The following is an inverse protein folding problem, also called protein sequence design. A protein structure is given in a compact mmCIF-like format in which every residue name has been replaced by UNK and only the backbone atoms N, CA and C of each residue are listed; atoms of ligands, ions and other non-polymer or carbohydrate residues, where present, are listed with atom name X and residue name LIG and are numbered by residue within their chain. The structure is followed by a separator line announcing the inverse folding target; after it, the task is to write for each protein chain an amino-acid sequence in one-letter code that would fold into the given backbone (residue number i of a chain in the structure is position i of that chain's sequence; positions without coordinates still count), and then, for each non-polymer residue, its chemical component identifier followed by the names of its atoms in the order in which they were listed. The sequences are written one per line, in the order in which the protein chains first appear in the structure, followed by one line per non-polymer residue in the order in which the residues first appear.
data_IF_635204011442
#
_entry.id   IF_635204011442
#
_cell.length_a   1.000
_cell.length_b   1.000
_cell.length_c   1.000
_cell.angle_alpha   90.00
_cell.angle_beta   90.00
_cell.angle_gamma   90.00
#
_symmetry.space_group_name_H-M   'P 1'
#
loop_
_entity.id
_entity.type
_entity.pdbx_description
1 polymer ?
#
# COMPACT_ATOMS: atom_id res chain seq x y z
N UNK A 1 -26.98 -49.26 50.38
CA UNK A 1 -27.25 -50.21 50.75
C UNK A 1 -28.30 -51.16 50.86
N UNK A 2 -28.13 -52.03 50.29
CA UNK A 2 -28.97 -53.37 49.88
C UNK A 2 -30.15 -52.97 49.24
N UNK A 3 -29.62 -54.34 48.49
CA UNK A 3 -30.31 -55.76 48.04
C UNK A 3 -31.73 -55.79 48.18
N UNK A 4 -32.73 -56.98 47.72
CA UNK A 4 -32.31 -57.61 46.67
C UNK A 4 -33.99 -58.71 46.44
N UNK A 5 -34.33 -59.28 45.74
CA UNK A 5 -35.23 -60.16 45.72
C UNK A 5 -36.71 -60.27 45.68
N UNK A 6 -37.68 -60.50 45.08
CA UNK A 6 -37.67 -61.46 44.05
C UNK A 6 -38.70 -62.50 43.80
N UNK A 7 -39.27 -63.17 42.62
CA UNK A 7 -40.14 -64.18 42.56
C UNK A 7 -41.27 -64.86 42.71
N UNK A 8 -42.24 -64.79 41.67
CA UNK A 8 -42.40 -66.06 40.79
C UNK A 8 -43.47 -65.22 39.83
N UNK A 9 -44.17 -65.80 38.22
CA UNK A 9 -44.78 -66.92 37.95
C UNK A 9 -44.70 -67.40 36.74
N UNK A 10 -44.58 -68.58 35.91
CA UNK A 10 -44.23 -69.14 34.75
C UNK A 10 -45.11 -68.48 33.19
N UNK A 11 -44.74 -68.30 32.50
CA UNK A 11 -43.87 -69.20 31.24
C UNK A 11 -44.73 -70.43 30.73
N UNK A 12 -44.92 -69.94 28.59
CA UNK A 12 -44.61 -70.96 28.11
C UNK A 12 -44.91 -69.87 26.61
N UNK A 13 -44.13 -70.29 25.82
CA UNK A 13 -43.45 -70.61 24.56
C UNK A 13 -44.37 -70.35 23.35
N UNK A 14 -44.09 -69.89 21.87
CA UNK A 14 -42.81 -70.47 21.17
C UNK A 14 -42.35 -69.68 20.03
N UNK A 15 -41.64 -69.64 19.48
CA UNK A 15 -40.97 -68.92 18.50
C UNK A 15 -40.71 -70.11 16.92
N UNK A 16 -40.75 -69.78 15.73
CA UNK A 16 -39.48 -68.87 15.08
C UNK A 16 -39.42 -68.16 13.64
N UNK A 17 -38.41 -67.08 13.30
CA UNK A 17 -37.16 -66.85 12.73
C UNK A 17 -37.93 -66.97 11.09
N UNK A 18 -37.56 -65.66 10.20
CA UNK A 18 -35.89 -65.46 9.64
C UNK A 18 -36.17 -64.43 8.31
N UNK A 19 -34.82 -64.07 7.84
CA UNK A 19 -34.38 -62.91 7.27
C UNK A 19 -34.24 -63.26 5.69
N UNK A 20 -34.07 -62.45 4.86
CA UNK A 20 -33.33 -62.34 3.48
C UNK A 20 -33.02 -61.32 2.34
N UNK A 21 -32.11 -60.52 2.67
CA UNK A 21 -31.43 -60.20 0.96
C UNK A 21 -31.96 -59.36 -0.31
N UNK A 22 -31.80 -58.81 -0.30
CA UNK A 22 -31.34 -57.84 -2.42
C UNK A 22 -32.39 -57.66 -2.81
N UNK A 23 -31.70 -56.93 -3.60
CA UNK A 23 -31.89 -56.44 -5.23
C UNK A 23 -32.89 -55.44 -5.42
N UNK A 24 -32.48 -53.64 -6.13
CA UNK A 24 -33.19 -52.96 -7.01
C UNK A 24 -33.56 -53.94 -8.30
N UNK A 25 -34.18 -53.58 -9.08
CA UNK A 25 -34.11 -52.74 -10.40
C UNK A 25 -35.22 -51.96 -10.53
N UNK A 26 -34.71 -51.14 -11.47
CA UNK A 26 -35.33 -50.77 -12.84
C UNK A 26 -36.19 -49.23 -12.64
N UNK A 27 -35.98 -48.50 -13.58
CA UNK A 27 -36.09 -47.21 -14.38
C UNK A 27 -37.73 -47.53 -15.86
N UNK A 28 -38.29 -46.97 -15.12
CA UNK A 28 -38.87 -46.19 -16.51
C UNK A 28 -39.83 -44.90 -16.47
N UNK A 29 -39.44 -43.64 -17.39
CA UNK A 29 -39.82 -42.78 -18.33
C UNK A 29 -41.01 -42.11 -17.55
N UNK A 30 -41.29 -40.38 -18.36
CA UNK A 30 -41.74 -39.74 -18.38
C UNK A 30 -42.80 -39.58 -17.96
N UNK A 31 -43.29 -37.86 -18.75
CA UNK A 31 -44.56 -36.98 -18.36
C UNK A 31 -45.36 -36.57 -17.54
N UNK A 32 -45.26 -35.17 -17.44
CA UNK A 32 -46.29 -34.15 -17.82
C UNK A 32 -47.77 -34.69 -16.82
N UNK A 33 -48.38 -33.51 -16.50
CA UNK A 33 -48.71 -32.13 -16.45
C UNK A 33 -49.11 -31.62 -15.67
N UNK A 34 -48.99 -29.96 -15.32
CA UNK A 34 -49.71 -29.11 -14.65
C UNK A 34 -50.59 -29.25 -12.99
N UNK A 35 -50.65 -28.88 -12.24
CA UNK A 35 -51.71 -28.00 -11.70
C UNK A 35 -51.18 -26.71 -10.98
N UNK A 36 -52.56 -25.98 -10.67
CA UNK A 36 -52.26 -24.55 -10.15
C UNK A 36 -52.70 -24.22 -8.55
N UNK A 37 -51.50 -23.23 -8.23
CA UNK A 37 -52.18 -22.36 -7.05
C UNK A 37 -53.60 -22.41 -6.75
N UNK A 38 -54.08 -22.01 -4.85
CA UNK A 38 -53.77 -20.82 -4.37
C UNK A 38 -53.30 -20.91 -2.79
N UNK A 39 -52.71 -19.70 -2.71
CA UNK A 39 -52.95 -19.06 -1.50
C UNK A 39 -52.54 -19.62 0.36
N UNK A 40 -51.25 -18.83 0.34
CA UNK A 40 -51.79 -18.32 1.69
C UNK A 40 -51.31 -18.62 2.97
N UNK A 41 -49.84 -18.92 3.62
CA UNK A 41 -49.53 -18.37 4.93
C UNK A 41 -48.52 -17.30 5.06
N UNK A 42 -48.80 -16.05 5.40
CA UNK A 42 -47.84 -15.31 5.99
C UNK A 42 -47.37 -15.63 7.03
N UNK A 43 -46.04 -15.98 7.16
CA UNK A 43 -45.17 -15.87 8.64
C UNK A 43 -44.04 -14.40 9.03
N UNK A 44 -43.65 -13.96 8.98
CA UNK A 44 -43.19 -12.58 9.35
C UNK A 44 -42.39 -12.65 10.64
N UNK A 45 -41.44 -12.83 10.33
CA UNK A 45 -40.41 -11.96 11.41
C UNK A 45 -38.75 -12.04 10.47
N UNK A 46 -38.67 -10.88 10.55
CA UNK A 46 -37.42 -9.62 10.73
C UNK A 46 -36.29 -10.84 10.53
N UNK A 47 -35.15 -10.77 9.58
CA UNK A 47 -33.89 -9.58 9.70
C UNK A 47 -33.54 -8.85 8.53
N UNK A 48 -33.49 -7.65 9.25
CA UNK A 48 -32.77 -6.62 7.58
C UNK A 48 -31.34 -6.84 7.78
N UNK A 49 -31.18 -7.95 6.82
CA UNK A 49 -29.81 -7.66 6.09
C UNK A 49 -29.81 -7.36 4.55
N UNK A 50 -30.33 -5.64 4.83
CA UNK A 50 -29.84 -5.18 3.25
C UNK A 50 -28.41 -5.30 2.23
N UNK A 51 -27.98 -6.62 2.22
CA UNK A 51 -27.04 -6.52 1.50
C UNK A 51 -27.16 -6.01 0.04
N UNK A 52 -26.69 -4.69 0.16
CA UNK A 52 -26.17 -3.90 -0.92
C UNK A 52 -25.37 -4.58 -1.58
N UNK A 53 -25.91 -4.69 -3.13
CA UNK A 53 -24.64 -5.31 -3.60
C UNK A 53 -23.67 -4.11 -4.41
N UNK A 54 -22.26 -4.51 -3.49
CA UNK A 54 -21.41 -3.88 -4.02
C UNK A 54 -20.95 -4.03 -5.50
N UNK A 55 -21.90 -3.17 -6.08
CA UNK A 55 -21.59 -3.05 -7.97
C UNK A 55 -19.88 -3.02 -7.59
N UNK A 56 -19.30 -4.22 -7.88
CA UNK A 56 -18.12 -4.46 -8.61
C UNK A 56 -17.89 -3.75 -9.85
N UNK A 57 -16.97 -2.55 -9.88
CA UNK A 57 -16.84 -2.22 -10.98
C UNK A 57 -15.92 -2.21 -11.66
N UNK A 58 -15.95 -3.89 -12.42
CA UNK A 58 -15.55 -4.32 -12.83
C UNK A 58 -14.57 -3.19 -14.03
N UNK A 59 -13.41 -2.32 -14.06
CA UNK A 59 -13.06 -1.98 -14.45
C UNK A 59 -12.18 -2.43 -15.60
N UNK A 60 -12.42 -2.41 -16.96
CA UNK A 60 -11.63 -3.34 -18.00
C UNK A 60 -10.22 -2.85 -18.14
N UNK A 61 -9.76 -1.42 -17.50
CA UNK A 61 -8.41 -0.96 -16.86
C UNK A 61 -7.56 -2.44 -16.56
N UNK A 62 -8.28 -2.62 -15.33
CA UNK A 62 -8.03 -4.00 -14.87
C UNK A 62 -7.61 -5.47 -16.05
N UNK A 63 -8.58 -5.67 -16.75
CA UNK A 63 -8.15 -6.89 -18.07
C UNK A 63 -7.23 -6.51 -19.23
N UNK A 64 -6.35 -5.41 -19.36
CA UNK A 64 -5.98 -4.49 -20.00
C UNK A 64 -4.78 -4.91 -19.58
N UNK A 65 -4.38 -4.85 -18.59
CA UNK A 65 -3.13 -5.01 -17.24
C UNK A 65 -2.73 -6.05 -16.75
N UNK A 66 -1.87 -7.23 -17.00
CA UNK A 66 -2.20 -8.68 -16.85
C UNK A 66 -2.28 -8.75 -14.84
N UNK A 67 -2.81 -9.90 -14.48
CA UNK A 67 -2.88 -9.64 -13.13
C UNK A 67 -1.95 -9.58 -11.87
N UNK A 68 -0.85 -9.93 -12.60
CA UNK A 68 0.70 -9.97 -12.03
C UNK A 68 0.99 -8.19 -11.65
N UNK A 69 1.14 -7.50 -13.04
CA UNK A 69 0.77 -5.87 -12.94
C UNK A 69 -0.06 -5.37 -12.32
N UNK A 70 -1.13 -5.55 -12.40
CA UNK A 70 -2.09 -5.05 -11.40
C UNK A 70 -1.80 -5.61 -9.61
N UNK A 71 -1.33 -6.38 -9.38
CA UNK A 71 -1.27 -7.37 -8.40
C UNK A 71 -0.12 -6.83 -7.09
N UNK A 72 0.86 -6.27 -8.18
CA UNK A 72 2.44 -6.06 -8.02
C UNK A 72 2.45 -4.62 -8.08
N UNK A 73 1.00 -3.47 -8.60
CA UNK A 73 1.29 -2.46 -8.86
C UNK A 73 2.40 -1.43 -9.44
N UNK A 74 2.95 -2.43 -10.22
CA UNK A 74 3.99 -2.01 -11.51
C UNK A 74 4.11 -0.92 -12.09
N UNK A 75 2.80 -0.39 -12.40
CA UNK A 75 3.32 0.83 -13.78
C UNK A 75 3.31 2.45 -12.60
N UNK A 76 2.41 2.17 -11.44
CA UNK A 76 2.89 3.05 -10.43
C UNK A 76 3.83 3.33 -9.82
N UNK A 77 4.61 2.20 -9.42
CA UNK A 77 5.85 2.13 -8.76
C UNK A 77 7.26 2.30 -9.51
N UNK A 78 6.73 2.10 -10.80
CA UNK A 78 7.78 2.73 -12.14
C UNK A 78 8.08 4.36 -12.10
N UNK A 79 6.24 4.91 -12.21
CA UNK A 79 6.22 6.43 -12.51
C UNK A 79 7.02 6.87 -10.93
N UNK A 80 7.25 6.19 -9.76
CA UNK A 80 6.97 6.69 -8.74
C UNK A 80 8.43 6.79 -8.53
N UNK A 81 9.22 5.69 -8.65
CA UNK A 81 10.84 5.36 -8.81
C UNK A 81 11.35 6.57 -9.96
N UNK A 82 10.73 6.80 -11.22
CA UNK A 82 11.15 7.69 -12.43
C UNK A 82 11.53 9.03 -11.77
N UNK A 83 10.47 9.31 -10.88
CA UNK A 83 10.67 10.90 -10.33
C UNK A 83 12.17 11.10 -9.78
N UNK A 84 12.80 10.00 -8.74
CA UNK A 84 14.01 10.18 -8.12
C UNK A 84 14.97 10.85 -9.61
N UNK A 85 14.98 9.65 -10.53
CA UNK A 85 16.12 9.88 -11.48
C UNK A 85 15.86 11.26 -12.05
N UNK A 86 14.53 11.86 -12.39
CA UNK A 86 14.51 12.96 -13.22
C UNK A 86 14.88 14.08 -12.12
N UNK A 87 14.26 14.07 -11.03
CA UNK A 87 14.76 15.37 -10.37
C UNK A 87 16.30 14.94 -9.87
N UNK A 88 17.19 13.83 -9.87
CA UNK A 88 18.76 13.78 -9.84
C UNK A 88 19.17 14.40 -11.52
N UNK A 89 18.58 14.06 -12.80
CA UNK A 89 18.81 14.72 -14.13
C UNK A 89 18.66 16.04 -14.06
N UNK A 90 17.61 17.18 -13.33
CA UNK A 90 17.12 18.39 -13.48
C UNK A 90 18.72 18.40 -12.07
N UNK A 91 18.72 18.31 -11.07
CA UNK A 91 19.67 18.42 -10.41
C UNK A 91 21.31 18.61 -11.02
N UNK A 92 21.36 17.61 -12.36
CA UNK A 92 22.75 18.04 -13.07
C UNK A 92 22.60 18.63 -13.99
N UNK A 93 21.48 19.52 -14.47
CA UNK A 93 21.15 20.70 -15.19
C UNK A 93 21.40 21.60 -14.62
N UNK A 94 21.84 21.83 -12.87
CA UNK A 94 21.59 23.03 -12.34
C UNK A 94 20.67 23.93 -12.30
N UNK A 95 19.47 23.09 -12.54
CA UNK A 95 17.82 23.94 -12.43
C UNK A 95 17.93 24.07 -10.40
N UNK A 96 17.09 25.58 -10.38
CA UNK A 96 17.40 25.68 -8.95
C UNK A 96 15.78 25.34 -8.36
N UNK A 97 16.26 24.57 -7.37
CA UNK A 97 15.30 23.42 -6.69
C UNK A 97 14.35 24.16 -6.47
N UNK A 98 13.92 25.35 -5.67
CA UNK A 98 13.15 26.41 -5.18
C UNK A 98 12.21 26.66 -6.90
N UNK A 99 12.62 27.11 -8.04
CA UNK A 99 11.81 26.76 -8.73
C UNK A 99 10.94 25.67 -9.71
N UNK A 100 11.52 24.25 -8.65
CA UNK A 100 10.60 22.97 -8.48
C UNK A 100 9.22 22.95 -7.79
N UNK A 101 9.23 23.71 -6.64
CA UNK A 101 7.98 23.83 -6.00
C UNK A 101 6.88 24.20 -6.58
N UNK A 102 6.78 25.56 -7.24
CA UNK A 102 5.59 26.34 -8.33
C UNK A 102 5.40 25.04 -9.36
N UNK A 103 5.99 24.37 -9.86
CA UNK A 103 5.32 23.05 -10.70
C UNK A 103 5.00 22.18 -9.36
N UNK A 104 5.04 21.61 -8.67
CA UNK A 104 4.09 20.89 -7.60
C UNK A 104 3.31 21.24 -7.18
N UNK A 105 3.17 22.60 -6.77
CA UNK A 105 1.93 23.18 -6.59
C UNK A 105 1.08 23.55 -7.11
N UNK A 106 1.01 23.72 -8.39
CA UNK A 106 -0.18 23.94 -9.91
C UNK A 106 -0.13 22.58 -9.87
N UNK A 107 1.12 21.57 -10.01
CA UNK A 107 0.14 20.11 -9.83
C UNK A 107 -0.62 19.53 -9.20
N UNK A 108 -0.10 20.01 -7.29
CA UNK A 108 -1.27 19.49 -6.37
C UNK A 108 -2.67 20.39 -6.82
N UNK A 109 -2.73 21.29 -7.31
CA UNK A 109 -4.31 22.10 -7.69
C UNK A 109 -4.54 21.56 -8.72
N UNK A 110 -4.12 21.27 -9.57
CA UNK A 110 -4.83 20.50 -11.06
C UNK A 110 -5.45 19.33 -10.41
N UNK A 111 -4.84 18.42 -9.86
CA UNK A 111 -5.22 17.10 -9.61
C UNK A 111 -6.42 17.14 -8.28
N UNK A 112 -6.16 17.90 -7.52
CA UNK A 112 -6.80 18.34 -6.16
C UNK A 112 -8.19 18.36 -6.66
N UNK A 113 -8.31 19.31 -8.15
CA UNK A 113 -9.88 20.01 -8.61
C UNK A 113 -10.18 18.45 -9.11
N UNK A 114 -9.58 18.03 -9.78
CA UNK A 114 -9.81 16.73 -11.00
C UNK A 114 -10.34 15.60 -9.60
N UNK A 115 -9.84 15.42 -8.77
CA UNK A 115 -10.21 14.95 -7.66
C UNK A 115 -11.78 14.74 -7.12
N UNK A 116 -11.77 16.63 -6.93
CA UNK A 116 -13.02 16.57 -6.65
C UNK A 116 -14.41 16.52 -7.61
N UNK A 117 -13.88 16.51 -8.77
CA UNK A 117 -14.75 16.36 -9.58
C UNK A 117 -15.19 15.27 -9.84
N UNK A 118 -14.47 14.30 -9.88
CA UNK A 118 -14.29 13.08 -9.81
C UNK A 118 -15.39 11.96 -9.04
N UNK A 119 -14.85 12.66 -7.74
CA UNK A 119 -15.51 12.00 -6.70
C UNK A 119 -16.84 12.49 -6.69
N UNK A 120 -17.62 13.57 -6.64
CA UNK A 120 -18.61 13.99 -7.20
C UNK A 120 -19.28 14.04 -8.26
N UNK A 121 -19.07 13.41 -9.33
CA UNK A 121 -19.54 12.74 -10.84
C UNK A 121 -18.94 11.32 -10.76
N UNK A 122 -19.66 10.34 -10.65
CA UNK A 122 -19.47 9.19 -10.98
C UNK A 122 -19.58 8.60 -12.60
N UNK A 123 -19.89 9.31 -13.23
CA UNK A 123 -19.50 9.43 -15.04
C UNK A 123 -18.25 9.87 -15.35
N UNK A 124 -17.78 10.62 -15.02
CA UNK A 124 -16.37 11.32 -14.90
C UNK A 124 -15.50 10.57 -13.90
N UNK A 125 -15.89 9.76 -13.22
CA UNK A 125 -15.20 9.06 -12.03
C UNK A 125 -15.07 7.88 -12.96
N UNK A 126 -15.97 7.01 -13.84
CA UNK A 126 -15.57 5.79 -14.90
C UNK A 126 -14.60 6.34 -15.75
N UNK A 127 -14.70 7.14 -16.61
CA UNK A 127 -13.59 8.12 -17.28
C UNK A 127 -12.48 8.08 -16.99
N UNK A 128 -11.71 8.75 -15.95
CA UNK A 128 -10.70 8.96 -15.62
C UNK A 128 -9.91 7.54 -14.98
N UNK A 129 -10.79 6.68 -14.11
CA UNK A 129 -10.42 4.85 -14.35
C UNK A 129 -10.15 4.26 -14.90
N UNK A 130 -10.89 4.68 -16.71
CA UNK A 130 -10.17 4.06 -18.12
C UNK A 130 -9.28 4.46 -18.42
N UNK A 131 -8.35 5.95 -17.85
CA UNK A 131 -7.36 6.58 -18.45
C UNK A 131 -6.53 6.47 -17.74
N UNK A 132 -6.38 6.67 -16.74
CA UNK A 132 -5.56 6.55 -15.19
C UNK A 132 -5.23 5.46 -14.11
N UNK A 133 -6.32 4.43 -14.56
CA UNK A 133 -6.50 3.66 -13.17
C UNK A 133 -5.42 2.87 -13.15
N UNK A 134 -4.31 2.56 -13.88
CA UNK A 134 -2.97 1.66 -14.18
C UNK A 134 -2.40 2.20 -13.00
N UNK A 135 -2.33 2.94 -12.77
CA UNK A 135 -1.66 4.27 -11.87
C UNK A 135 -2.49 4.23 -10.41
N UNK A 136 -3.57 3.70 -10.23
CA UNK A 136 -4.23 3.97 -9.40
C UNK A 136 -4.44 2.78 -8.38
N UNK A 137 -5.17 2.92 -7.17
CA UNK A 137 -5.04 1.31 -6.61
C UNK A 137 -6.65 1.51 -5.92
N UNK A 138 -7.38 0.32 -5.86
CA UNK A 138 -8.75 0.03 -5.85
C UNK A 138 -9.04 1.10 -5.12
N UNK A 139 -8.73 1.39 -3.74
CA UNK A 139 -9.42 2.12 -2.90
C UNK A 139 -9.50 3.79 -3.38
N UNK A 140 -8.58 3.88 -4.56
CA UNK A 140 -8.62 5.24 -4.51
C UNK A 140 -9.76 5.46 -5.30
N UNK A 141 -10.64 4.78 -6.15
CA UNK A 141 -11.76 5.14 -6.96
C UNK A 141 -12.93 5.81 -6.13
N UNK A 142 -12.76 5.27 -4.99
CA UNK A 142 -13.89 6.24 -4.07
C UNK A 142 -13.68 7.34 -3.06
N UNK A 143 -12.17 7.28 -3.35
CA UNK A 143 -11.44 8.31 -1.73
C UNK A 143 -9.99 8.85 -2.57
N UNK A 144 -9.59 10.32 -2.32
CA UNK A 144 -8.29 10.84 -2.67
C UNK A 144 -7.57 9.95 -3.17
N UNK A 145 -6.70 10.26 -4.41
CA UNK A 145 -5.43 9.80 -5.04
C UNK A 145 -4.54 9.90 -4.18
N UNK A 146 -3.63 8.84 -4.58
CA UNK A 146 -1.92 9.00 -3.36
C UNK A 146 -1.46 9.36 -3.95
N UNK A 147 -1.37 10.12 -5.17
CA UNK A 147 -0.63 11.32 -5.85
C UNK A 147 -1.05 12.54 -5.14
N UNK A 148 -1.63 12.70 -4.58
CA UNK A 148 -2.17 14.57 -3.86
C UNK A 148 -1.48 14.50 -2.83
N UNK A 149 -1.41 12.93 -2.02
CA UNK A 149 -0.10 12.83 -0.96
C UNK A 149 0.93 12.82 -0.78
N UNK A 150 1.55 12.17 -2.09
CA UNK A 150 2.95 12.65 -2.67
C UNK A 150 3.35 14.03 -2.59
N UNK A 151 2.56 14.98 -3.52
CA UNK A 151 2.31 15.92 -3.57
C UNK A 151 2.74 17.02 -2.48
N UNK A 152 1.25 16.68 -2.04
CA UNK A 152 1.35 17.35 -0.60
C UNK A 152 3.15 17.36 0.46
N UNK A 153 3.62 15.76 0.56
CA UNK A 153 5.03 15.53 1.26
C UNK A 153 6.21 16.08 0.72
N UNK A 154 6.14 16.19 -1.05
CA UNK A 154 6.97 16.86 -1.75
C UNK A 154 7.09 18.61 -1.11
N UNK A 155 5.69 19.07 -1.61
CA UNK A 155 5.74 21.10 -1.55
C UNK A 155 5.91 21.18 0.01
N UNK A 156 5.56 20.23 1.08
CA UNK A 156 6.39 20.51 2.43
C UNK A 156 7.77 20.24 2.54
N UNK A 157 8.41 19.11 2.00
CA UNK A 157 9.77 18.91 1.77
C UNK A 157 10.57 20.32 1.15
N UNK A 158 10.31 20.76 0.17
CA UNK A 158 10.43 21.99 -0.81
C UNK A 158 10.35 23.37 -0.20
N UNK A 159 9.51 23.14 0.75
CA UNK A 159 8.75 24.92 1.21
C UNK A 159 9.72 24.90 2.74
N UNK A 160 10.32 23.96 2.84
CA UNK A 160 10.67 24.10 4.57
C UNK A 160 12.49 23.59 4.53
N UNK A 161 13.53 22.79 3.50
CA UNK A 161 14.31 22.41 3.68
C UNK A 161 15.16 22.89 2.97
N UNK A 162 16.72 22.66 3.19
CA UNK A 162 18.13 22.64 2.42
C UNK A 162 17.80 21.80 0.90
N UNK A 163 18.40 22.48 0.15
CA UNK A 163 18.54 21.23 -1.01
C UNK A 163 18.71 20.23 -1.31
N UNK A 164 20.05 20.17 -0.47
CA UNK A 164 20.32 18.48 0.05
C UNK A 164 19.04 17.46 0.53
N UNK A 165 18.94 18.09 2.01
CA UNK A 165 17.76 17.28 2.56
C UNK A 165 16.18 17.12 1.70
N UNK A 166 16.13 18.21 0.75
CA UNK A 166 15.00 17.90 0.27
C UNK A 166 14.99 16.99 -0.96
N UNK A 167 16.33 16.75 -1.40
CA UNK A 167 16.32 15.79 -2.57
C UNK A 167 16.46 14.41 -2.35
N UNK A 168 17.15 14.11 -0.63
CA UNK A 168 17.45 13.02 -0.37
C UNK A 168 15.72 13.00 0.19
N UNK A 169 15.16 13.66 0.44
CA UNK A 169 13.47 13.16 1.21
C UNK A 169 12.79 12.46 -0.17
N UNK A 170 12.82 13.06 -1.07
CA UNK A 170 12.61 12.73 -2.64
C UNK A 170 13.06 11.14 -2.93
N UNK A 171 14.17 11.44 -2.91
CA UNK A 171 14.97 10.15 -2.88
C UNK A 171 14.75 8.79 -2.07
N UNK A 172 14.65 9.02 -0.83
CA UNK A 172 13.86 7.86 -0.06
C UNK A 172 12.69 7.93 -0.20
N UNK A 173 11.74 8.69 -0.67
CA UNK A 173 10.09 8.37 -0.89
C UNK A 173 10.51 8.00 -2.71
N UNK A 174 11.29 8.02 -3.23
CA UNK A 174 10.96 7.22 -4.27
C UNK A 174 11.53 5.85 -4.99
N UNK A 175 13.09 5.14 -3.95
CA UNK A 175 13.59 4.59 -4.59
C UNK A 175 13.68 3.76 -3.00
N UNK A 176 13.41 4.40 -2.02
CA UNK A 176 13.42 3.32 -0.37
C UNK A 176 12.02 2.81 -0.30
N UNK A 177 11.23 3.66 -0.42
CA UNK A 177 9.68 3.03 -0.19
C UNK A 177 9.58 2.23 -1.36
N UNK A 178 9.76 1.87 -2.50
CA UNK A 178 9.88 1.24 -3.79
C UNK A 178 10.77 -0.36 -3.56
N UNK A 179 11.59 0.15 -2.79
CA UNK A 179 12.48 -1.28 -2.45
C UNK A 179 11.65 -1.59 -0.80
N UNK A 180 11.31 -1.28 -0.26
CA UNK A 180 10.71 -1.88 1.24
C UNK A 180 9.24 -2.60 0.91
N UNK A 181 8.78 -1.50 -0.10
CA UNK A 181 7.36 -2.37 -0.59
C UNK A 181 7.74 -3.81 -0.90
N UNK A 182 8.80 -3.43 -2.22
CA UNK A 182 8.69 -4.72 -3.38
C UNK A 182 9.71 -5.79 -1.86
N UNK A 183 10.74 -5.94 -1.35
CA UNK A 183 11.04 -6.86 -0.53
C UNK A 183 10.25 -7.08 0.37
N UNK A 184 9.81 -6.05 0.87
CA UNK A 184 8.82 -6.43 2.02
C UNK A 184 7.58 -7.19 1.56
N UNK A 185 6.51 -7.14 0.59
CA UNK A 185 6.11 -8.19 -0.24
C UNK A 185 6.44 -9.63 -0.73
N UNK A 186 7.63 -9.69 -1.22
CA UNK A 186 7.92 -10.83 -1.44
C UNK A 186 8.80 -11.54 -0.66
N UNK A 187 9.33 -11.07 0.52
CA UNK A 187 9.90 -11.55 1.87
C UNK A 187 9.32 -11.09 3.22
N UNK A 188 8.48 -10.16 3.53
CA UNK A 188 8.02 -9.76 4.53
C UNK A 188 7.41 -11.09 5.66
N UNK A 189 6.71 -12.27 5.09
CA UNK A 189 6.32 -13.18 5.35
C UNK A 189 7.39 -13.59 6.48
N UNK A 190 8.60 -13.57 5.91
CA UNK A 190 10.08 -14.76 6.61
C UNK A 190 10.32 -14.13 7.61
N UNK A 191 10.29 -12.70 8.36
CA UNK A 191 10.55 -11.81 8.86
C UNK A 191 9.45 -11.18 9.84
N UNK A 192 10.03 -10.42 11.46
CA UNK A 192 9.32 -10.17 12.26
C UNK A 192 8.20 -9.11 11.59
N UNK A 193 6.77 -8.57 11.75
CA UNK A 193 6.16 -7.68 11.86
C UNK A 193 6.50 -6.36 12.62
N UNK A 194 7.01 -5.22 12.37
CA UNK A 194 7.52 -3.78 12.55
C UNK A 194 6.26 -3.44 13.15
N UNK A 195 5.48 -3.26 12.37
CA UNK A 195 4.07 -2.61 12.32
C UNK A 195 2.65 -3.38 11.60
N UNK A 196 1.70 -2.99 12.09
CA UNK A 196 0.64 -3.74 11.46
C UNK A 196 0.63 -4.01 10.14
N UNK A 197 1.45 -3.29 9.09
CA UNK A 197 1.53 -3.85 7.99
C UNK A 197 3.20 -3.71 7.35
N UNK A 198 4.00 -3.62 8.23
CA UNK A 198 5.43 -3.23 8.23
C UNK A 198 6.26 -4.58 8.42
N UNK A 199 6.98 -4.64 7.54
CA UNK A 199 8.33 -6.03 8.00
C UNK A 199 9.47 -5.53 8.20
N UNK A 200 10.19 -6.91 8.80
CA UNK A 200 11.77 -6.26 9.38
C UNK A 200 12.19 -6.36 7.75
N UNK A 201 12.13 -7.51 7.34
CA UNK A 201 12.66 -7.74 5.25
C UNK A 201 12.32 -6.15 4.72
N UNK A 202 11.37 -4.94 4.93
CA UNK A 202 11.03 -3.81 4.06
C UNK A 202 11.92 -2.71 4.59
N UNK A 203 11.88 -2.84 5.57
CA UNK A 203 12.75 -1.89 6.70
C UNK A 203 14.11 -2.32 6.49
N UNK A 204 15.04 -2.81 6.09
CA UNK A 204 16.06 -3.51 5.65
C UNK A 204 16.43 -2.90 4.30
N UNK A 205 15.15 -3.47 3.86
CA UNK A 205 15.62 -2.68 1.94
C UNK A 205 15.69 -1.42 1.77
N UNK A 206 14.57 -0.94 2.82
CA UNK A 206 14.88 0.74 2.77
C UNK A 206 15.72 1.32 3.18
N UNK A 207 16.70 0.65 4.50
CA UNK A 207 18.09 1.70 5.10
C UNK A 207 18.84 1.01 4.16
N UNK A 208 19.37 0.33 3.49
CA UNK A 208 20.13 -0.20 2.13
C UNK A 208 20.06 0.39 1.52
N UNK A 209 19.14 1.22 0.29
CA UNK A 209 18.61 1.53 -0.55
C UNK A 209 18.77 3.15 0.09
N UNK A 210 18.60 3.30 1.23
CA UNK A 210 18.78 5.17 1.80
C UNK A 210 20.02 5.40 2.06
N UNK A 211 20.85 4.06 2.26
CA UNK A 211 22.59 4.22 3.09
C UNK A 211 22.89 4.71 1.65
N UNK A 212 22.71 3.95 0.54
CA UNK A 212 23.42 3.74 -0.86
C UNK A 212 23.00 5.50 -1.45
N UNK A 213 21.69 5.69 -1.82
CA UNK A 213 21.30 7.03 -1.73
C UNK A 213 21.85 7.45 -1.43
N UNK A 214 22.25 7.95 0.01
CA UNK A 214 23.16 9.27 0.71
C UNK A 214 24.53 9.30 0.36
N UNK A 215 24.97 8.18 0.36
CA UNK A 215 26.42 7.71 -0.17
C UNK A 215 26.62 8.23 -1.10
N UNK A 216 26.02 7.94 -2.51
CA UNK A 216 26.03 8.35 -3.26
C UNK A 216 25.96 9.59 -3.76
N UNK A 217 24.75 10.22 -3.06
CA UNK A 217 24.04 11.75 -3.93
C UNK A 217 25.52 12.67 -2.97
N UNK A 218 25.84 12.37 -1.60
CA UNK A 218 26.68 13.61 -0.73
C UNK A 218 28.30 12.95 -1.27
N UNK A 219 28.65 11.75 -1.43
CA UNK A 219 30.14 11.42 -2.10
C UNK A 219 30.22 11.57 -3.36
N UNK A 220 29.06 11.73 -4.69
CA UNK A 220 29.52 11.75 -5.78
C UNK A 220 28.93 12.77 -6.48
N UNK A 221 27.79 13.29 -6.36
CA UNK A 221 26.78 14.05 -7.01
C UNK A 221 27.28 15.31 -6.69
N UNK A 222 27.30 15.85 -5.19
CA UNK A 222 27.75 17.03 -4.72
C UNK A 222 28.83 17.60 -5.27
N UNK A 223 30.24 16.63 -4.61
CA UNK A 223 31.37 16.91 -4.99
C UNK A 223 31.19 17.02 -6.84
N UNK A 224 30.79 16.27 -7.49
CA UNK A 224 31.11 16.22 -9.39
C UNK A 224 30.51 17.35 -9.45
N UNK A 225 28.79 18.25 -9.37
CA UNK A 225 28.14 18.54 -9.86
C UNK A 225 28.42 20.04 -8.89
N UNK A 226 29.73 20.95 -8.16
CA UNK A 226 30.15 21.38 -7.12
C UNK A 226 29.15 22.85 -7.74
N UNK A 227 29.11 23.14 -8.97
CA UNK A 227 28.85 24.23 -9.90
C UNK A 227 27.80 24.70 -9.59
N UNK A 228 26.80 23.76 -9.34
CA UNK A 228 25.19 23.58 -9.31
C UNK A 228 24.92 24.18 -7.95
N UNK A 229 26.07 24.12 -7.03
CA UNK A 229 25.81 24.11 -5.45
C UNK A 229 25.77 25.62 -5.13
N UNK A 230 24.81 26.33 -4.35
CA UNK A 230 25.46 27.74 -4.18
C UNK A 230 25.42 27.77 -2.61
N UNK A 231 26.13 28.87 -1.86
CA UNK A 231 26.97 28.37 -1.11
C UNK A 231 25.07 29.30 -0.17
N UNK A 232 25.10 27.64 1.35
CA UNK A 232 24.18 27.65 2.06
C UNK A 232 23.20 26.85 1.77
N UNK A 233 22.95 26.20 0.09
CA UNK A 233 22.09 25.13 0.02
C UNK A 233 22.27 23.99 0.18
N UNK A 234 23.57 23.21 0.48
CA UNK A 234 23.69 22.49 0.96
C UNK A 234 24.22 22.01 2.39
N UNK A 235 23.46 21.75 3.38
CA UNK A 235 23.51 21.66 4.50
C UNK A 235 25.04 20.93 5.23
N UNK A 236 25.27 19.72 4.63
CA UNK A 236 26.18 18.64 5.14
C UNK A 236 27.05 19.23 4.41
N UNK A 237 28.28 19.18 4.75
CA UNK A 237 29.97 18.61 4.01
C UNK A 237 30.53 18.29 4.93
N UNK A 238 31.78 17.64 4.78
CA UNK A 238 32.93 16.92 5.33
C UNK A 238 33.53 18.41 5.96
N UNK A 239 33.62 19.54 5.86
CA UNK A 239 34.29 20.24 6.47
C UNK A 239 33.55 21.03 7.45
N UNK A 240 32.04 20.88 7.32
CA UNK A 240 31.08 21.66 8.32
C UNK A 240 30.12 21.03 9.30
N UNK A 241 30.65 19.83 9.49
CA UNK A 241 30.19 18.36 10.11
C UNK A 241 31.04 17.40 10.85
N UNK A 242 30.77 17.51 11.93
CA UNK A 242 31.05 16.12 13.06
C UNK A 242 30.96 15.33 11.98
N UNK A 243 30.10 14.45 11.32
CA UNK A 243 29.66 13.25 10.58
C UNK A 243 31.07 12.95 9.85
N UNK A 244 31.51 11.83 9.43
CA UNK A 244 31.88 11.39 8.35
C UNK A 244 30.79 10.83 7.49
N UNK A 245 31.05 11.32 5.66
CA UNK A 245 30.25 10.54 4.80
C UNK A 245 29.67 9.12 5.15
N UNK A 246 30.87 8.17 5.75
CA UNK A 246 30.21 7.04 6.09
C UNK A 246 29.33 6.75 7.22
N UNK A 247 29.01 7.69 7.99
CA UNK A 247 28.34 8.06 9.09
C UNK A 247 27.37 8.84 8.73
N UNK A 248 26.98 9.96 8.07
CA UNK A 248 26.40 10.47 7.38
C UNK A 248 24.87 9.20 6.54
N UNK A 249 25.77 8.74 5.84
CA UNK A 249 25.37 7.89 4.83
C UNK A 249 24.63 6.48 5.45
N UNK A 250 25.01 6.05 7.14
CA UNK A 250 24.64 5.03 7.42
C UNK A 250 23.38 5.72 8.61
N UNK A 251 23.40 6.87 8.78
CA UNK A 251 22.46 7.61 9.38
C UNK A 251 21.13 7.54 8.68
N UNK A 252 21.16 8.25 7.31
CA UNK A 252 20.17 8.62 5.92
C UNK A 252 19.77 6.92 5.93
N UNK A 253 20.55 5.57 6.11
CA UNK A 253 19.99 4.21 6.42
C UNK A 253 18.71 4.37 6.85
N UNK A 254 19.85 4.51 8.45
CA UNK A 254 18.10 4.86 9.51
C UNK A 254 17.26 5.25 9.44
N UNK A 255 17.39 6.85 9.15
CA UNK A 255 16.32 7.60 8.61
C UNK A 255 15.32 7.18 7.78
N UNK A 256 15.67 6.31 6.56
CA UNK A 256 14.94 6.07 5.18
C UNK A 256 13.69 4.68 6.13
N UNK A 257 14.15 3.68 7.08
CA UNK A 257 13.86 2.28 7.69
C UNK A 257 12.71 3.19 9.02
N UNK A 258 13.16 4.68 9.24
CA UNK A 258 12.23 4.99 10.55
C UNK A 258 11.13 5.97 9.81
N UNK A 259 11.56 6.36 8.43
CA UNK A 259 10.42 6.72 8.19
C UNK A 259 9.35 6.28 7.18
N UNK A 260 9.97 4.55 6.31
CA UNK A 260 9.16 3.72 6.36
C UNK A 260 7.97 2.78 7.48
N UNK A 261 8.90 2.68 8.59
CA UNK A 261 8.49 2.25 9.85
C UNK A 261 7.37 3.10 10.66
N UNK A 262 6.93 3.95 10.60
CA UNK A 262 6.59 4.77 11.29
C UNK A 262 4.96 5.32 10.76
N UNK A 263 3.98 4.31 11.25
CA UNK A 263 2.47 4.59 11.02
C UNK A 263 2.43 5.67 11.66
N UNK A 264 2.08 7.21 10.82
CA UNK A 264 1.37 8.72 11.76
C UNK A 264 -0.21 8.24 11.28
N UNK A 265 -1.19 8.14 12.41
CA UNK A 265 -2.45 8.91 12.53
C UNK A 265 -3.02 7.62 10.71
N UNK A 266 -2.45 6.42 10.37
CA UNK A 266 -2.86 6.17 9.38
C UNK A 266 -2.63 6.73 7.55
N UNK A 267 -1.93 7.46 7.86
CA UNK A 267 -1.61 8.85 6.97
C UNK A 267 -0.83 8.11 5.61
N UNK A 268 -1.29 8.29 4.61
CA UNK A 268 -0.41 7.78 3.14
C UNK A 268 0.77 7.80 3.57
N UNK A 269 1.79 6.82 2.85
CA UNK A 269 3.31 6.85 3.27
C UNK A 269 3.59 7.48 2.50
N UNK A 270 3.10 7.95 1.14
CA UNK A 270 3.54 9.20 -0.18
C UNK A 270 3.93 10.34 0.67
N UNK A 271 2.32 11.07 1.58
CA UNK A 271 3.26 12.23 2.48
C UNK A 271 4.00 11.68 3.66
N UNK A 272 4.08 10.91 4.09
CA UNK A 272 4.26 10.32 5.57
C UNK A 272 6.54 10.35 5.74
N UNK A 273 6.16 9.46 4.29
CA UNK A 273 8.16 9.71 4.32
C UNK A 273 8.95 10.46 3.46
N UNK A 274 8.73 11.58 2.76
CA UNK A 274 9.23 12.81 2.56
C UNK A 274 9.50 13.85 3.96
N UNK A 275 8.12 13.88 4.80
CA UNK A 275 8.04 14.74 5.91
C UNK A 275 9.04 14.24 6.87
N UNK A 276 8.78 13.26 7.22
CA UNK A 276 9.49 12.84 8.24
C UNK A 276 10.96 12.48 8.19
N UNK A 277 11.28 12.13 6.96
CA UNK A 277 12.43 11.92 6.67
C UNK A 277 13.58 13.46 6.16
N UNK A 278 12.67 14.26 5.81
CA UNK A 278 13.23 15.41 6.11
C UNK A 278 13.57 16.15 7.13
N UNK A 279 12.55 16.07 8.04
CA UNK A 279 12.78 16.53 9.41
C UNK A 279 13.47 15.66 10.12
N UNK A 280 13.95 14.14 10.19
CA UNK A 280 15.01 13.71 10.71
C UNK A 280 15.84 13.73 10.24
N UNK A 281 15.98 13.74 8.83
CA UNK A 281 17.70 14.10 8.20
C UNK A 281 18.52 15.63 8.41
N UNK A 282 17.23 16.31 8.39
CA UNK A 282 17.80 18.11 9.25
C UNK A 282 18.41 17.82 10.57
N UNK A 283 17.55 17.26 11.60
CA UNK A 283 18.06 16.84 12.55
C UNK A 283 19.19 16.71 12.85
N UNK A 284 19.38 15.69 12.39
CA UNK A 284 20.99 15.14 12.33
C UNK A 284 21.91 15.59 11.92
N UNK A 285 21.71 16.63 10.61
CA UNK A 285 22.96 17.50 9.77
C UNK A 285 23.04 18.33 10.85
N UNK A 286 22.37 19.01 11.34
CA UNK A 286 22.06 20.45 12.46
C UNK A 286 22.96 19.63 13.90
N UNK A 287 21.93 18.90 14.16
CA UNK A 287 22.85 18.19 15.74
C UNK A 287 24.28 18.31 15.17
N UNK A 288 24.84 17.87 14.43
CA UNK A 288 26.42 17.61 14.02
C UNK A 288 27.01 18.76 13.51
N UNK A 289 26.81 20.29 13.22
CA UNK A 289 27.23 21.00 12.63
C UNK A 289 28.11 21.79 13.27
N UNK A 290 29.23 22.29 12.56
CA UNK A 290 30.37 23.17 13.25
C UNK A 290 30.10 24.29 13.50
#
# INVERSE_FOLDING_TARGET
MENNDGIAILNTGLEPRAEVNQRLPFKTNQGAVKEASPANAVSSSSDDDAHVPVTELHLKSHEWFGDFITKHEVPRKVFHSSIGFITLYLYTQGINYKKVLWPLICAFIILFILDLIRLNWPFFNKLYCRTVGALMRKKEIHTYNGVLWYLLGLVFSFSFFSKDVTLISLFLLSWSDTAAATIGRKYGHLTPKLARNKSLAGSIAAFTVGAITCRTFYGYFIPAYNYVNKPGEIEWTPETSKLSLNMLSFLGGVVAALSEGIDLFNWDDNFTIPVLSSLFLNAVIKAFKI
#
